data_IF_138698346208
#
_entry.id   IF_138698346208
#
_cell.length_a   1.000
_cell.length_b   1.000
_cell.length_c   1.000
_cell.angle_alpha   90.00
_cell.angle_beta   90.00
_cell.angle_gamma   90.00
#
_symmetry.space_group_name_H-M   'P 1'
#
loop_
_entity.id
_entity.type
_entity.pdbx_description
1 polymer ?
#
# COMPACT_ATOMS: atom_id res chain seq x y z
N UNK A 1 -25.69 -26.69 5.25
CA UNK A 1 -24.03 -27.07 5.34
C UNK A 1 -23.25 -26.25 5.87
N UNK A 2 -24.29 -24.96 6.48
CA UNK A 2 -23.33 -24.05 6.50
C UNK A 2 -23.45 -23.29 8.34
N UNK A 3 -24.55 -23.86 8.84
CA UNK A 3 -24.43 -23.66 10.64
C UNK A 3 -23.90 -24.41 11.47
N UNK A 4 -22.80 -25.23 11.02
CA UNK A 4 -21.96 -25.53 12.07
C UNK A 4 -20.80 -24.95 12.15
N UNK A 5 -20.64 -23.73 10.93
CA UNK A 5 -18.80 -23.11 10.82
C UNK A 5 -18.61 -22.13 11.30
N UNK A 6 -19.68 -21.69 11.91
CA UNK A 6 -19.41 -20.43 12.43
C UNK A 6 -18.81 -19.85 13.68
N UNK A 7 -19.32 -20.82 14.74
CA UNK A 7 -18.53 -21.14 15.96
C UNK A 7 -17.41 -21.09 16.01
N UNK A 8 -16.67 -21.71 15.02
CA UNK A 8 -15.15 -22.35 15.04
C UNK A 8 -14.32 -20.76 14.79
N UNK A 9 -14.74 -19.54 14.22
CA UNK A 9 -14.03 -18.54 14.05
C UNK A 9 -14.45 -17.31 14.75
N UNK A 10 -14.90 -17.26 16.12
CA UNK A 10 -15.02 -16.30 17.00
C UNK A 10 -13.58 -15.16 17.30
N UNK A 11 -13.40 -16.08 17.79
CA UNK A 11 -11.65 -15.75 18.41
C UNK A 11 -10.90 -15.04 17.35
N UNK A 12 -10.83 -15.48 16.03
CA UNK A 12 -10.02 -15.52 14.75
C UNK A 12 -10.23 -13.93 14.41
N UNK A 13 -11.73 -13.79 14.71
CA UNK A 13 -12.87 -12.61 13.81
C UNK A 13 -12.50 -11.08 14.50
N UNK A 14 -12.45 -11.80 16.14
CA UNK A 14 -12.06 -10.66 17.20
C UNK A 14 -10.55 -10.40 17.32
N UNK A 15 -9.45 -11.30 16.86
CA UNK A 15 -8.02 -11.41 16.71
C UNK A 15 -7.74 -10.03 15.52
N UNK A 16 -8.87 -10.64 14.33
CA UNK A 16 -8.23 -9.75 13.35
C UNK A 16 -8.63 -8.43 13.66
N UNK A 17 -10.06 -8.21 13.77
CA UNK A 17 -10.46 -6.91 14.24
C UNK A 17 -9.28 -6.29 14.76
N UNK A 18 -8.65 -6.61 15.91
CA UNK A 18 -7.62 -5.94 16.93
C UNK A 18 -6.57 -5.47 16.25
N UNK A 19 -5.81 -6.54 15.23
CA UNK A 19 -4.83 -6.27 14.49
C UNK A 19 -5.47 -5.37 13.41
N UNK A 20 -6.11 -5.40 12.60
CA UNK A 20 -6.83 -4.42 11.54
C UNK A 20 -6.92 -3.02 12.39
N UNK A 21 -7.13 -3.02 13.50
CA UNK A 21 -6.84 -1.61 14.49
C UNK A 21 -5.51 -1.24 14.41
N UNK A 22 -4.52 -2.09 14.80
CA UNK A 22 -3.46 -2.02 14.48
C UNK A 22 -2.55 -1.25 13.31
N UNK A 23 -3.14 -1.58 12.55
CA UNK A 23 -2.53 -1.51 10.65
C UNK A 23 -3.36 -0.28 10.56
N UNK A 24 -4.83 0.85 10.80
CA UNK A 24 -5.12 1.43 10.59
C UNK A 24 -4.25 2.51 11.86
N UNK A 25 -4.08 2.29 13.06
CA UNK A 25 -3.29 3.07 13.61
C UNK A 25 -1.68 3.22 13.17
N UNK A 26 -1.11 2.39 12.47
CA UNK A 26 -0.06 2.75 11.78
C UNK A 26 0.12 3.08 10.63
N UNK A 27 -1.41 3.54 9.91
CA UNK A 27 -1.48 3.87 8.73
C UNK A 27 -1.66 5.50 8.75
N UNK A 28 -2.87 5.91 9.88
CA UNK A 28 -2.69 7.41 10.35
C UNK A 28 -1.59 7.66 10.78
N UNK A 29 -0.90 6.91 11.88
CA UNK A 29 0.16 7.73 11.74
C UNK A 29 1.42 7.91 10.85
N UNK A 30 1.66 7.02 10.19
CA UNK A 30 2.61 7.33 9.01
C UNK A 30 1.82 8.46 8.11
N UNK A 31 0.97 8.25 7.63
CA UNK A 31 0.29 9.74 6.81
C UNK A 31 0.60 10.96 8.14
N UNK A 32 0.04 10.94 9.15
CA UNK A 32 -0.05 12.44 9.75
C UNK A 32 1.29 13.32 9.81
N UNK A 33 2.80 12.46 9.94
CA UNK A 33 3.92 12.69 9.72
C UNK A 33 4.38 13.79 8.43
N UNK A 34 3.38 13.38 7.25
CA UNK A 34 3.79 13.69 6.22
C UNK A 34 2.32 14.71 5.29
N UNK A 35 1.37 14.28 5.99
CA UNK A 35 0.05 14.85 5.52
C UNK A 35 0.58 16.37 4.99
N UNK A 36 0.94 17.25 5.99
CA UNK A 36 1.08 19.16 5.62
C UNK A 36 2.12 18.94 4.47
N UNK A 37 3.65 18.35 4.29
CA UNK A 37 3.95 18.59 3.17
C UNK A 37 3.60 17.82 1.85
N UNK A 38 2.66 16.73 2.04
CA UNK A 38 2.06 16.02 0.94
C UNK A 38 0.44 16.91 0.16
N UNK A 39 -0.25 17.65 1.04
CA UNK A 39 -1.55 17.84 0.62
C UNK A 39 -1.98 18.92 1.80
N UNK A 40 -1.54 19.41 2.16
CA UNK A 40 -1.30 20.42 2.78
C UNK A 40 -1.89 21.91 2.51
N UNK A 41 -1.96 23.43 2.67
CA UNK A 41 -2.62 24.43 1.71
C UNK A 41 -1.37 24.89 0.97
N UNK A 42 0.55 24.58 1.50
CA UNK A 42 1.54 25.14 0.62
C UNK A 42 2.64 23.62 0.44
N UNK A 43 1.46 22.81 0.37
CA UNK A 43 2.34 21.08 0.20
C UNK A 43 2.31 20.59 -1.06
N UNK A 44 2.96 20.11 -1.91
CA UNK A 44 3.08 19.79 -3.13
C UNK A 44 1.96 19.12 -3.84
N UNK A 45 0.26 18.93 -3.48
CA UNK A 45 -0.52 18.52 -3.81
C UNK A 45 -1.76 18.90 -2.88
N UNK A 46 -1.92 19.86 -2.94
CA UNK A 46 -3.05 21.22 -2.05
C UNK A 46 -4.52 20.18 -1.83
N UNK A 47 -4.80 20.06 -1.22
CA UNK A 47 -6.13 19.49 -1.28
C UNK A 47 -7.45 20.25 -1.01
N UNK A 48 -7.35 21.19 -0.93
CA UNK A 48 -8.45 22.64 -1.34
C UNK A 48 -8.04 22.86 -2.60
N UNK A 49 -7.09 22.41 -3.56
CA UNK A 49 -6.61 23.39 -5.23
C UNK A 49 -7.82 22.34 -5.60
N UNK A 50 -7.54 20.80 -5.16
CA UNK A 50 -7.85 19.31 -6.01
C UNK A 50 -9.46 19.40 -5.42
N UNK A 51 -9.58 20.01 -4.91
CA UNK A 51 -11.70 19.59 -4.19
C UNK A 51 -12.03 21.08 -5.38
N UNK A 52 -11.45 22.06 -5.35
CA UNK A 52 -12.30 22.98 -6.52
C UNK A 52 -11.83 22.72 -7.52
N UNK A 53 -11.08 22.32 -8.09
CA UNK A 53 -10.68 21.60 -9.39
C UNK A 53 -11.86 20.49 -9.63
N UNK A 54 -12.62 19.49 -8.56
CA UNK A 54 -12.98 18.41 -8.45
C UNK A 54 -15.07 18.97 -8.72
N UNK A 55 -14.87 20.71 -8.28
CA UNK A 55 -16.40 20.95 -7.95
C UNK A 55 -16.80 21.78 -9.28
N UNK A 56 -15.41 21.67 -9.96
CA UNK A 56 -15.70 22.39 -11.35
C UNK A 56 -15.79 21.78 -12.36
N UNK A 57 -15.26 20.56 -12.19
CA UNK A 57 -15.07 19.56 -13.07
C UNK A 57 -16.31 18.70 -13.08
N UNK A 58 -16.90 18.02 -11.91
CA UNK A 58 -17.67 17.30 -11.25
C UNK A 58 -19.46 17.91 -11.49
N UNK A 59 -19.69 19.22 -10.91
CA UNK A 59 -21.22 19.71 -10.32
C UNK A 59 -20.85 18.88 -9.15
N UNK A 60 -22.06 18.09 -8.76
CA UNK A 60 -23.14 17.73 -7.98
C UNK A 60 -22.52 16.14 -7.54
N UNK A 61 -22.05 15.80 -9.09
CA UNK A 61 -21.62 14.57 -8.68
C UNK A 61 -19.88 14.54 -8.24
N UNK A 62 -19.67 15.49 -7.60
CA UNK A 62 -18.37 15.44 -6.92
C UNK A 62 -18.54 14.80 -5.65
N UNK A 63 -19.68 14.57 -5.13
CA UNK A 63 -19.64 13.50 -3.93
C UNK A 63 -19.39 12.43 -4.18
N UNK A 64 -19.97 12.00 -5.10
CA UNK A 64 -20.01 10.39 -5.78
C UNK A 64 -18.48 9.83 -6.17
N UNK A 65 -17.82 10.80 -6.71
CA UNK A 65 -16.80 10.90 -7.61
C UNK A 65 -15.23 10.97 -6.53
N UNK A 66 -15.43 11.78 -5.51
CA UNK A 66 -14.71 12.24 -5.00
C UNK A 66 -15.58 12.08 -3.21
N UNK A 67 -15.36 10.98 -2.63
CA UNK A 67 -16.34 11.14 -1.46
C UNK A 67 -15.18 10.84 -0.28
N UNK A 68 -15.27 11.86 0.36
CA UNK A 68 -14.48 12.80 1.12
C UNK A 68 -14.93 13.82 2.06
N UNK A 69 -14.82 13.73 3.51
CA UNK A 69 -15.34 14.69 4.27
C UNK A 69 -14.57 15.93 4.06
N UNK A 70 -14.02 16.19 3.56
CA UNK A 70 -13.21 17.44 3.27
C UNK A 70 -13.58 18.34 2.42
N UNK A 71 -14.94 17.67 2.05
CA UNK A 71 -15.95 18.51 1.21
C UNK A 71 -16.29 19.95 2.54
N UNK A 72 -16.62 19.79 3.80
CA UNK A 72 -16.68 20.70 4.41
C UNK A 72 -15.63 21.52 5.04
N UNK A 73 -14.23 21.24 5.05
CA UNK A 73 -13.23 21.52 5.57
C UNK A 73 -12.46 20.93 5.21
N UNK A 74 -11.45 21.97 4.16
CA UNK A 74 -10.20 21.02 3.64
C UNK A 74 -8.95 21.72 3.82
N UNK A 75 -8.98 22.75 4.99
CA UNK A 75 -7.76 23.32 6.01
C UNK A 75 -6.82 22.01 6.45
N UNK A 76 -5.65 22.93 6.70
CA UNK A 76 -4.53 21.78 7.57
C UNK A 76 -4.84 21.39 8.74
N UNK A 77 -5.57 22.04 9.70
CA UNK A 77 -6.19 21.68 10.64
C UNK A 77 -7.34 20.31 10.80
N UNK A 78 -8.11 20.69 9.50
CA UNK A 78 -9.12 19.63 9.16
C UNK A 78 -8.28 18.54 8.63
N UNK A 79 -7.53 18.28 8.08
CA UNK A 79 -6.70 17.13 7.48
C UNK A 79 -5.76 16.48 8.64
N UNK A 80 -4.85 17.31 9.67
CA UNK A 80 -4.75 16.70 10.85
C UNK A 80 -6.03 15.99 11.70
N UNK A 81 -6.78 16.70 11.76
CA UNK A 81 -7.68 16.57 12.76
C UNK A 81 -8.61 15.22 12.43
N UNK A 82 -8.62 15.25 11.20
CA UNK A 82 -9.13 13.81 10.33
C UNK A 82 -8.33 12.00 10.83
N UNK A 83 -6.82 12.88 10.62
CA UNK A 83 -5.41 11.87 11.21
C UNK A 83 -6.04 11.29 12.56
N UNK A 84 -5.93 12.07 13.61
CA UNK A 84 -6.42 12.39 15.12
C UNK A 84 -7.53 11.31 15.09
N UNK A 85 -8.92 11.83 14.89
CA UNK A 85 -10.01 11.19 14.73
C UNK A 85 -9.25 9.41 14.06
N UNK A 86 -8.72 9.23 12.68
CA UNK A 86 -8.39 7.88 12.56
C UNK A 86 -7.75 6.93 13.85
N UNK A 87 -6.43 8.09 14.44
CA UNK A 87 -5.54 7.46 15.43
C UNK A 87 -6.79 6.98 16.84
N UNK A 88 -7.36 7.90 17.26
CA UNK A 88 -7.83 7.27 18.36
C UNK A 88 -9.31 6.32 17.82
N UNK A 89 -10.25 6.68 16.84
CA UNK A 89 -10.89 4.88 16.53
C UNK A 89 -10.18 3.68 16.37
N UNK A 90 -8.72 3.88 15.83
CA UNK A 90 -7.73 2.67 15.82
C UNK A 90 -7.32 2.48 17.36
N UNK A 91 -7.31 2.78 18.44
CA UNK A 91 -7.07 2.53 19.29
C UNK A 91 -8.24 1.56 19.82
N UNK A 92 -9.55 2.74 19.61
CA UNK A 92 -10.98 1.95 20.64
C UNK A 92 -11.00 0.33 19.82
N UNK A 93 -10.67 0.44 18.13
CA UNK A 93 -10.70 -1.06 17.81
C UNK A 93 -9.88 -1.47 18.23
N UNK A 94 -8.40 -1.26 19.06
CA UNK A 94 -7.81 -2.12 19.49
C UNK A 94 -7.85 -2.89 21.13
N UNK A 95 -8.38 -1.97 21.42
CA UNK A 95 -9.15 -1.97 23.00
C UNK A 95 -10.63 -2.70 22.99
N UNK A 96 -11.23 -3.38 22.04
CA UNK A 96 -12.39 -3.60 21.94
C UNK A 96 -13.58 -2.49 22.45
N UNK A 97 -13.52 -1.71 22.12
CA UNK A 97 -14.20 -0.73 22.10
C UNK A 97 -15.44 -0.39 20.56
N UNK A 98 -16.39 -0.38 21.01
CA UNK A 98 -17.30 0.48 19.57
C UNK A 98 -16.54 -0.06 18.08
N UNK A 99 -16.35 -1.80 18.32
CA UNK A 99 -15.61 -2.25 17.10
C UNK A 99 -16.47 -1.92 15.67
N UNK A 100 -17.90 -2.34 15.74
CA UNK A 100 -18.00 -1.38 14.60
C UNK A 100 -18.62 -0.19 14.20
N UNK A 101 -18.55 0.57 15.16
CA UNK A 101 -18.90 1.99 14.90
C UNK A 101 -17.03 2.65 14.80
N UNK A 102 -16.25 2.14 15.26
CA UNK A 102 -14.87 2.10 15.28
C UNK A 102 -14.41 1.85 13.39
N UNK A 103 -14.39 0.28 12.86
CA UNK A 103 -14.63 0.46 11.83
C UNK A 103 -15.48 1.34 10.59
N UNK A 104 -16.69 1.97 11.12
CA UNK A 104 -16.77 2.60 10.03
C UNK A 104 -16.16 3.91 9.94
N UNK A 105 -16.01 4.77 10.94
CA UNK A 105 -15.18 5.53 10.68
C UNK A 105 -14.17 5.89 10.25
N UNK A 106 -13.07 4.88 10.37
CA UNK A 106 -12.06 4.47 10.45
C UNK A 106 -11.70 4.01 8.61
N UNK A 107 -12.68 3.52 8.13
CA UNK A 107 -12.94 3.26 7.00
C UNK A 107 -13.47 4.70 6.10
N UNK A 108 -14.57 5.65 6.84
CA UNK A 108 -14.72 6.89 5.98
C UNK A 108 -13.46 8.02 6.22
N UNK A 109 -12.47 7.94 7.52
CA UNK A 109 -11.58 8.90 7.19
C UNK A 109 -10.40 8.48 6.67
N UNK A 110 -10.52 6.73 6.33
CA UNK A 110 -9.40 7.05 4.99
C UNK A 110 -9.79 6.94 3.65
N UNK A 111 -11.20 6.61 3.45
CA UNK A 111 -11.58 6.74 2.13
C UNK A 111 -11.62 8.67 1.82
N UNK A 112 -11.72 9.09 2.89
CA UNK A 112 -11.62 10.57 2.98
C UNK A 112 -10.36 11.00 2.34
N UNK A 113 -9.10 10.71 2.67
CA UNK A 113 -7.23 10.93 2.05
C UNK A 113 -7.43 10.28 1.01
N UNK A 114 -7.64 9.23 1.06
CA UNK A 114 -7.62 8.49 -0.45
C UNK A 114 -8.16 9.12 -1.71
N UNK A 115 -9.08 9.55 -1.76
CA UNK A 115 -10.47 10.62 -2.31
C UNK A 115 -9.04 11.66 -2.87
N UNK A 116 -9.18 12.61 -1.12
CA UNK A 116 -7.89 13.69 -1.97
C UNK A 116 -6.59 13.34 -2.52
N UNK A 117 -6.25 11.96 -2.06
CA UNK A 117 -4.71 12.16 -2.31
C UNK A 117 -3.82 11.71 -3.37
N UNK A 118 -4.72 11.57 -4.70
CA UNK A 118 -4.19 11.48 -5.79
C UNK A 118 -2.93 10.88 -6.37
N UNK A 119 -1.35 11.45 -6.26
CA UNK A 119 -0.43 10.22 -7.17
C UNK A 119 -0.15 9.83 -5.48
N UNK A 120 -0.29 10.52 -4.48
CA UNK A 120 0.58 9.60 -2.97
C UNK A 120 -0.23 8.99 -2.22
N UNK A 121 -1.36 8.81 -2.76
CA UNK A 121 -2.47 7.88 -1.82
C UNK A 121 -3.17 6.48 -2.64
N UNK A 122 -2.86 6.33 -4.08
CA UNK A 122 -3.34 5.46 -5.30
C UNK A 122 -2.48 4.46 -5.08
N UNK A 123 -1.67 3.56 -3.65
CA UNK A 123 -1.18 2.20 -3.99
C UNK A 123 -2.08 1.07 -3.79
N UNK A 124 -2.08 -0.14 -3.98
CA UNK A 124 -2.60 -0.78 -4.38
C UNK A 124 -2.84 -1.06 -2.23
N UNK A 125 -1.87 -0.90 -1.43
CA UNK A 125 -2.24 -1.35 0.06
C UNK A 125 -3.15 -0.61 0.70
N UNK A 126 -3.42 0.95 -0.17
CA UNK A 126 -4.63 1.75 0.17
C UNK A 126 -5.64 1.36 -0.08
N UNK A 127 -5.95 0.81 -1.20
CA UNK A 127 -7.17 0.18 -1.60
C UNK A 127 -7.50 -1.11 -1.16
N UNK A 128 -6.41 -2.12 -0.78
CA UNK A 128 -6.65 -3.27 0.15
C UNK A 128 -7.10 -2.96 1.32
N UNK A 129 -6.10 -1.91 2.24
CA UNK A 129 -6.83 -1.49 3.49
C UNK A 129 -8.40 -1.16 3.60
N UNK A 130 -8.95 -0.07 2.46
CA UNK A 130 -10.36 0.08 1.93
C UNK A 130 -10.95 -1.03 2.33
N UNK A 131 -10.90 -2.26 1.26
CA UNK A 131 -11.40 -3.06 0.63
C UNK A 131 -11.90 -4.15 2.19
N UNK A 132 -11.08 -4.01 2.60
CA UNK A 132 -10.80 -5.19 4.26
C UNK A 132 -11.12 -4.00 4.99
N UNK A 133 -11.97 -2.96 5.32
CA UNK A 133 -11.83 -1.82 6.53
C UNK A 133 -13.47 -2.10 6.04
N UNK A 134 -14.17 -2.03 5.11
CA UNK A 134 -15.33 -2.30 4.67
C UNK A 134 -15.97 -3.64 5.12
N UNK A 135 -15.15 -4.61 4.34
CA UNK A 135 -15.29 -5.83 4.94
C UNK A 135 -15.81 -6.52 6.27
N UNK A 136 -14.52 -5.73 7.39
CA UNK A 136 -14.37 -5.84 8.49
C UNK A 136 -15.49 -5.18 9.30
N UNK A 137 -16.02 -3.72 8.58
CA UNK A 137 -17.31 -3.46 9.30
C UNK A 137 -18.48 -4.22 9.22
N UNK A 138 -18.63 -4.78 7.72
CA UNK A 138 -20.05 -5.73 7.55
C UNK A 138 -19.51 -7.26 8.64
N UNK A 139 -18.73 -7.42 8.77
CA UNK A 139 -18.17 -8.77 9.50
C UNK A 139 -18.57 -8.79 10.61
N UNK A 140 -18.12 -7.40 11.48
CA UNK A 140 -18.41 -7.12 13.14
C UNK A 140 -20.25 -6.92 13.19
N UNK A 141 -20.92 -6.52 12.08
CA UNK A 141 -22.17 -6.46 11.74
C UNK A 141 -23.33 -7.83 12.06
N UNK A 142 -22.36 -9.09 11.29
CA UNK A 142 -22.82 -10.15 11.36
C UNK A 142 -23.22 -10.79 12.22
N UNK A 143 -23.88 -12.04 12.25
CA UNK A 143 -23.73 -13.21 13.38
C UNK A 143 -23.05 -13.77 13.32
N UNK A 144 -22.29 -14.83 14.15
CA UNK A 144 -22.37 -15.95 14.39
C UNK A 144 -22.84 -16.84 13.30
N UNK A 145 -23.63 -16.76 13.39
CA UNK A 145 -24.94 -18.08 12.56
C UNK A 145 -24.74 -17.28 10.91
N UNK A 146 -23.99 -16.79 10.69
CA UNK A 146 -23.79 -16.49 9.40
C UNK A 146 -22.53 -16.10 8.68
N UNK A 147 -22.06 -17.24 7.38
CA UNK A 147 -20.83 -17.57 7.41
C UNK A 147 -20.58 -16.67 6.17
N UNK A 148 -21.43 -15.86 5.65
CA UNK A 148 -21.25 -15.18 4.56
C UNK A 148 -20.03 -14.48 4.45
N UNK A 149 -20.38 -13.35 5.09
CA UNK A 149 -19.52 -12.04 5.46
C UNK A 149 -18.22 -12.73 5.68
N UNK A 150 -17.76 -13.80 6.47
CA UNK A 150 -16.20 -14.59 6.36
C UNK A 150 -16.31 -15.48 4.86
N UNK A 151 -17.09 -15.68 4.49
CA UNK A 151 -15.98 -16.69 3.03
C UNK A 151 -15.81 -15.40 2.30
N UNK A 152 -16.96 -14.29 2.22
CA UNK A 152 -16.71 -12.94 1.43
C UNK A 152 -14.99 -12.56 1.50
N UNK A 153 -14.81 -12.57 2.90
CA UNK A 153 -13.01 -11.92 3.24
C UNK A 153 -12.44 -13.34 2.75
N UNK A 154 -12.86 -14.61 3.21
CA UNK A 154 -11.80 -15.39 2.32
C UNK A 154 -11.46 -15.66 0.80
N UNK A 155 -12.76 -15.48 0.16
CA UNK A 155 -12.46 -15.13 -1.20
C UNK A 155 -11.82 -13.77 -1.61
N UNK A 156 -12.06 -12.67 -1.23
CA UNK A 156 -10.90 -11.93 -1.29
C UNK A 156 -9.75 -11.74 -1.36
N UNK A 157 -9.13 -12.76 -0.18
CA UNK A 157 -7.89 -13.36 0.44
C UNK A 157 -7.40 -14.03 -1.04
N UNK A 158 -8.45 -14.97 -1.46
CA UNK A 158 -7.96 -15.57 -2.76
C UNK A 158 -7.58 -15.39 -3.70
N UNK A 159 -8.28 -14.40 -4.11
CA UNK A 159 -7.97 -13.29 -5.07
C UNK A 159 -7.64 -12.79 -5.23
N UNK A 160 -6.76 -12.07 -3.93
CA UNK A 160 -5.89 -11.14 -3.64
C UNK A 160 -4.35 -12.14 -4.33
N UNK A 161 -4.42 -12.95 -3.42
CA UNK A 161 -3.27 -13.62 -3.81
C UNK A 161 -3.28 -14.41 -4.86
N UNK A 162 -3.99 -14.91 -5.39
CA UNK A 162 -4.10 -15.73 -6.95
C UNK A 162 -3.81 -14.47 -8.05
N UNK A 163 -4.54 -13.37 -7.67
CA UNK A 163 -4.50 -12.35 -8.75
C UNK A 163 -3.02 -11.59 -9.02
N UNK A 164 -2.22 -11.49 -8.05
CA UNK A 164 -0.84 -11.09 -7.41
C UNK A 164 -0.04 -11.92 -8.74
N UNK A 165 -0.14 -13.69 -8.73
CA UNK A 165 0.65 -14.79 -8.77
C UNK A 165 0.13 -14.39 -10.47
N UNK A 166 -0.94 -14.72 -10.96
CA UNK A 166 -1.36 -15.17 -12.32
C UNK A 166 -1.36 -14.12 -13.14
N UNK A 167 -1.14 -12.76 -12.88
CA UNK A 167 -1.15 -11.62 -13.57
C UNK A 167 0.73 -11.33 -13.85
N UNK A 168 1.13 -12.24 -13.02
CA UNK A 168 2.74 -11.84 -13.45
C UNK A 168 3.12 -12.64 -14.70
N UNK A 169 1.70 -14.30 -14.85
CA UNK A 169 2.71 -14.76 -15.97
C UNK A 169 1.52 -14.15 -16.86
N UNK A 170 0.10 -13.26 -16.78
CA UNK A 170 -0.44 -12.91 -18.04
C UNK A 170 0.21 -11.74 -18.55
N UNK A 171 1.20 -10.96 -17.45
CA UNK A 171 1.56 -9.98 -18.24
C UNK A 171 2.80 -10.08 -19.46
N UNK A 172 2.92 -11.25 -19.68
CA UNK A 172 3.83 -11.97 -20.52
C UNK A 172 5.50 -11.35 -20.82
N UNK A 173 5.54 -10.18 -19.41
CA UNK A 173 6.82 -10.23 -18.99
C UNK A 173 7.88 -11.58 -18.95
N UNK A 174 8.63 -12.28 -19.45
CA UNK A 174 10.21 -13.18 -19.76
C UNK A 174 10.34 -13.29 -18.45
N UNK A 175 10.84 -12.47 -17.69
CA UNK A 175 11.30 -12.43 -16.19
C UNK A 175 10.85 -13.27 -15.19
N UNK A 176 9.42 -12.89 -15.24
CA UNK A 176 8.61 -14.05 -14.64
C UNK A 176 8.69 -15.46 -15.48
N UNK A 177 8.25 -15.40 -17.07
CA UNK A 177 8.21 -16.97 -17.51
C UNK A 177 9.54 -17.98 -17.25
N UNK A 178 10.79 -17.06 -17.18
CA UNK A 178 11.83 -17.50 -17.24
C UNK A 178 12.57 -18.20 -16.20
N UNK A 179 11.52 -17.50 -14.64
CA UNK A 179 12.08 -17.64 -13.50
C UNK A 179 13.68 -17.07 -13.47
N UNK A 180 13.92 -15.57 -13.87
CA UNK A 180 14.53 -14.68 -13.21
C UNK A 180 13.97 -13.37 -12.79
N UNK A 181 12.96 -13.48 -12.64
CA UNK A 181 12.77 -12.15 -12.00
C UNK A 181 12.60 -11.63 -10.48
N UNK A 182 13.49 -12.53 -10.07
CA UNK A 182 13.84 -12.11 -8.35
C UNK A 182 15.65 -12.16 -8.68
N UNK A 183 16.27 -12.55 -9.48
CA UNK A 183 17.56 -11.88 -9.75
C UNK A 183 17.92 -9.72 -9.97
N UNK A 184 16.68 -9.68 -10.46
CA UNK A 184 16.51 -8.49 -11.06
C UNK A 184 15.65 -7.21 -9.31
N UNK A 185 14.84 -8.67 -8.78
CA UNK A 185 13.41 -7.74 -8.00
C UNK A 185 14.84 -6.73 -6.51
N UNK A 186 15.55 -7.36 -6.42
CA UNK A 186 16.04 -6.86 -5.15
C UNK A 186 16.56 -5.59 -5.24
N UNK A 187 17.49 -5.45 -6.46
CA UNK A 187 18.02 -3.96 -6.06
C UNK A 187 17.37 -3.49 -6.67
N UNK A 188 15.94 -3.49 -7.41
CA UNK A 188 15.10 -2.45 -8.71
C UNK A 188 14.06 -2.42 -7.60
N UNK A 189 13.51 -3.02 -6.99
CA UNK A 189 12.33 -2.33 -5.72
C UNK A 189 12.83 -1.06 -5.64
N UNK A 190 11.54 -0.68 -4.81
CA UNK A 190 11.64 0.94 -4.53
C UNK A 190 12.33 1.24 -3.64
N UNK A 191 12.65 0.84 -2.44
CA UNK A 191 13.35 0.40 -1.04
C UNK A 191 13.63 -0.94 -0.89
N UNK A 192 14.92 -1.17 -1.11
CA UNK A 192 15.26 -2.45 -0.68
C UNK A 192 15.57 -2.24 0.59
N UNK A 193 16.08 -3.22 1.27
CA UNK A 193 16.57 -3.99 3.03
C UNK A 193 17.73 -4.04 2.69
N UNK A 194 18.78 -3.95 3.82
CA UNK A 194 20.32 -4.53 3.81
C UNK A 194 19.78 -5.79 3.58
N UNK A 195 19.10 -6.68 3.61
CA UNK A 195 19.30 -8.15 3.14
C UNK A 195 18.95 -8.25 2.03
N UNK A 196 18.31 -7.69 1.25
CA UNK A 196 17.88 -7.22 0.18
C UNK A 196 19.16 -7.56 -1.09
N UNK A 197 20.30 -6.37 -0.36
CA UNK A 197 21.53 -6.46 -0.87
C UNK A 197 22.99 -7.93 -1.19
N UNK A 198 22.23 -8.73 0.42
CA UNK A 198 22.77 -9.80 0.32
C UNK A 198 22.14 -11.15 -0.59
N UNK A 199 20.78 -11.02 -0.20
CA UNK A 199 20.01 -12.00 -1.57
C UNK A 199 20.24 -11.58 -2.93
N UNK A 200 20.62 -10.58 -3.17
CA UNK A 200 21.25 -10.50 -4.61
C UNK A 200 22.13 -10.52 -5.21
N UNK A 201 23.11 -11.19 -4.15
CA UNK A 201 24.22 -11.83 -4.36
C UNK A 201 24.36 -13.50 -4.53
N UNK A 202 23.45 -13.98 -4.04
CA UNK A 202 22.92 -15.46 -4.52
C UNK A 202 22.93 -15.54 -5.77
N UNK A 203 23.53 -17.05 -5.77
CA UNK A 203 23.30 -17.59 -7.54
C UNK A 203 22.35 -17.63 -8.30
N UNK A 204 22.08 -17.56 -9.36
CA UNK A 204 21.23 -17.70 -10.12
C UNK A 204 20.44 -18.75 -10.24
N UNK A 205 20.66 -19.85 -10.06
CA UNK A 205 20.17 -21.23 -9.38
C UNK A 205 18.75 -20.76 -8.26
N UNK A 206 19.33 -20.08 -7.21
CA UNK A 206 18.82 -19.67 -5.74
C UNK A 206 17.89 -18.69 -6.48
N UNK A 207 17.64 -17.81 -7.40
CA UNK A 207 16.91 -16.97 -7.60
C UNK A 207 15.70 -17.18 -8.44
N UNK A 208 15.98 -18.73 -9.42
CA UNK A 208 15.06 -19.99 -10.10
C UNK A 208 14.12 -19.60 -9.29
N UNK A 209 14.91 -20.64 -7.97
CA UNK A 209 13.82 -21.31 -7.17
C UNK A 209 13.10 -20.79 -6.34
N UNK A 210 13.28 -19.67 -5.63
CA UNK A 210 12.71 -18.57 -5.56
C UNK A 210 11.74 -18.02 -5.66
N UNK A 211 11.91 -17.46 -7.49
CA UNK A 211 10.99 -17.06 -8.07
C UNK A 211 9.71 -18.35 -9.11
N UNK A 212 10.21 -19.46 -8.98
CA UNK A 212 8.86 -20.51 -8.92
C UNK A 212 8.18 -20.98 -7.88
N UNK A 213 8.71 -20.71 -6.40
CA UNK A 213 8.12 -20.69 -4.77
C UNK A 213 7.23 -19.37 -5.02
N UNK A 214 7.24 -18.43 -5.25
CA UNK A 214 6.90 -17.07 -5.74
C UNK A 214 5.29 -17.46 -6.29
N UNK A 215 6.45 -17.90 -7.69
CA UNK A 215 4.67 -17.91 -8.36
C UNK A 215 3.92 -19.53 -7.95
N UNK A 216 4.38 -20.27 -7.24
CA UNK A 216 3.81 -21.47 -6.93
C UNK A 216 2.55 -20.86 -6.01
N UNK A 217 3.33 -20.33 -4.55
CA UNK A 217 2.63 -20.31 -3.27
C UNK A 217 1.54 -19.25 -3.27
N UNK A 218 1.62 -17.93 -4.46
CA UNK A 218 0.67 -16.89 -4.75
C UNK A 218 -0.58 -17.72 -5.74
N UNK A 219 -0.15 -18.42 -6.87
CA UNK A 219 -1.31 -19.48 -7.53
C UNK A 219 -1.91 -20.71 -7.00
N UNK A 220 -1.34 -21.42 -6.66
CA UNK A 220 -1.74 -22.51 -6.00
C UNK A 220 -2.42 -22.78 -5.03
N UNK A 221 -1.31 -22.04 -3.57
CA UNK A 221 -1.68 -22.45 -1.99
C UNK A 221 -3.11 -21.55 -2.17
N UNK A 222 -3.28 -20.73 -2.15
CA UNK A 222 -5.29 -19.89 -2.11
C UNK A 222 -6.22 -20.93 -2.25
N UNK A 223 -6.41 -21.86 -3.18
CA UNK A 223 -6.97 -22.91 -3.68
C UNK A 223 -6.99 -23.64 -2.20
N UNK A 224 -6.23 -23.69 -1.61
CA UNK A 224 -6.03 -24.89 -0.23
C UNK A 224 -7.20 -23.84 1.23
N UNK A 225 -7.24 -22.70 0.78
CA UNK A 225 -8.11 -21.95 1.39
C UNK A 225 -9.56 -22.16 1.88
N UNK A 226 -10.39 -23.11 0.70
CA UNK A 226 -11.64 -23.54 -0.04
C UNK A 226 -11.93 -24.78 0.45
N UNK A 227 -10.65 -25.88 1.00
CA UNK A 227 -10.21 -27.07 1.08
C UNK A 227 -10.87 -27.18 2.99
N UNK A 228 -10.31 -28.40 3.82
CA UNK A 228 -10.64 -28.29 5.27
C UNK A 228 -9.90 -27.58 5.71
N UNK A 229 -10.43 -27.31 7.23
CA UNK A 229 -9.63 -26.85 8.18
C UNK A 229 -8.42 -26.90 8.18
N UNK A 230 -7.62 -28.26 8.17
CA UNK A 230 -6.22 -27.91 7.93
C UNK A 230 -5.16 -27.28 7.48
N UNK A 231 -6.09 -27.87 6.22
CA UNK A 231 -5.27 -27.04 4.65
C UNK A 231 -5.66 -25.75 4.53
N UNK A 232 -6.17 -25.47 5.24
CA UNK A 232 -6.95 -23.78 4.90
C UNK A 232 -5.46 -23.27 5.99
N UNK A 233 -5.48 -23.80 7.53
CA UNK A 233 -4.53 -23.40 8.41
C UNK A 233 -2.86 -23.24 7.91
N UNK A 234 -3.02 -24.61 6.40
CA UNK A 234 -1.19 -24.39 6.19
C UNK A 234 -1.75 -23.32 4.72
N UNK A 235 -2.82 -23.35 4.27
CA UNK A 235 -2.24 -22.34 3.80
C UNK A 235 -2.11 -20.42 3.76
N UNK A 236 -2.87 -20.47 5.12
CA UNK A 236 -2.68 -19.28 6.05
C UNK A 236 -0.92 -19.44 6.67
N UNK A 237 -0.30 -20.66 7.07
CA UNK A 237 0.79 -20.49 7.41
C UNK A 237 1.49 -20.11 5.88
N UNK A 238 1.77 -20.64 5.12
CA UNK A 238 2.33 -20.67 3.70
C UNK A 238 2.58 -19.20 3.45
N UNK A 239 1.15 -18.36 3.13
CA UNK A 239 0.75 -17.27 2.56
C UNK A 239 1.86 -16.06 3.70
N UNK A 240 1.57 -16.36 5.12
CA UNK A 240 1.94 -15.56 5.83
C UNK A 240 3.74 -15.52 6.09
N UNK A 241 4.20 -16.43 6.00
CA UNK A 241 5.72 -17.15 5.64
C UNK A 241 6.19 -16.62 4.34
N UNK A 242 5.27 -16.05 3.13
CA UNK A 242 5.51 -15.47 1.91
C UNK A 242 5.55 -13.84 2.37
N UNK A 243 5.22 -13.47 3.27
CA UNK A 243 4.77 -12.21 3.22
C UNK A 243 5.88 -11.82 4.10
N UNK A 244 6.32 -12.57 4.89
CA UNK A 244 7.74 -12.38 6.23
C UNK A 244 8.91 -12.19 5.03
N UNK A 245 9.03 -13.24 4.20
CA UNK A 245 10.25 -13.50 3.16
C UNK A 245 10.26 -11.92 2.52
N UNK A 246 9.06 -11.69 1.78
CA UNK A 246 9.01 -9.96 1.38
C UNK A 246 9.32 -8.78 2.15
N UNK A 247 8.86 -8.84 3.38
CA UNK A 247 9.28 -8.04 4.73
C UNK A 247 10.61 -7.49 4.78
N UNK A 248 11.16 -8.93 4.89
CA UNK A 248 12.93 -8.99 5.21
C UNK A 248 13.43 -8.39 4.13
N UNK A 249 12.95 -8.34 3.04
CA UNK A 249 14.42 -8.41 1.49
C UNK A 249 13.59 -7.01 0.89
N UNK A 250 12.45 -6.63 1.22
CA UNK A 250 11.74 -5.30 0.65
C UNK A 250 11.34 -4.09 1.97
N UNK A 251 10.76 -3.13 1.95
CA UNK A 251 10.47 -2.41 2.34
C UNK A 251 8.79 -1.65 2.16
N UNK A 252 7.91 -2.58 1.87
CA UNK A 252 6.38 -2.41 1.37
C UNK A 252 5.27 -1.65 2.56
N UNK A 253 6.19 -1.29 3.75
CA UNK A 253 5.87 -0.53 4.77
C UNK A 253 4.15 -1.59 5.31
N UNK A 254 2.75 -0.89 5.22
CA UNK A 254 1.85 -1.67 5.54
C UNK A 254 1.08 -2.68 4.48
N UNK A 255 1.59 -3.29 3.57
CA UNK A 255 0.98 -3.68 3.03
C UNK A 255 1.21 -5.39 3.14
N UNK A 256 1.86 -5.67 3.77
CA UNK A 256 2.86 -7.01 3.57
C UNK A 256 1.84 -6.90 5.29
N UNK A 257 2.00 -6.32 5.89
CA UNK A 257 1.49 -6.48 7.60
C UNK A 257 -0.11 -6.62 7.37
N UNK A 258 -1.01 -5.57 6.58
CA UNK A 258 -2.39 -6.20 6.32
C UNK A 258 -2.61 -7.58 5.57
N UNK A 259 -1.85 -7.64 4.49
CA UNK A 259 -1.44 -8.96 4.16
C UNK A 259 -1.63 -10.26 5.24
N UNK A 260 -0.58 -10.04 5.82
CA UNK A 260 -0.41 -11.12 7.20
C UNK A 260 -1.93 -11.54 7.96
N UNK A 261 -2.17 -9.85 8.46
CA UNK A 261 -4.02 -9.45 9.03
C UNK A 261 -4.75 -10.06 8.58
N UNK A 262 -5.02 -10.46 7.29
CA UNK A 262 -6.30 -11.14 6.74
C UNK A 262 -6.28 -12.33 6.64
N UNK A 263 -4.97 -12.88 6.69
CA UNK A 263 -4.73 -14.54 6.83
C UNK A 263 -5.56 -15.31 8.39
N UNK A 264 -5.57 -14.22 9.21
CA UNK A 264 -6.13 -14.65 10.82
C UNK A 264 -7.23 -15.38 10.73
N UNK A 265 -8.27 -14.72 10.06
CA UNK A 265 -9.26 -14.95 9.72
C UNK A 265 -9.50 -16.58 9.32
N UNK A 266 -8.37 -17.02 8.22
CA UNK A 266 -8.41 -18.61 8.06
C UNK A 266 -8.07 -19.52 8.75
N UNK A 267 -8.18 -18.96 10.22
CA UNK A 267 -7.46 -19.95 11.19
C UNK A 267 -8.59 -20.36 12.55
N UNK A 268 -9.21 -21.66 12.67
CA UNK A 268 -10.07 -21.93 13.39
C UNK A 268 -9.38 -21.41 14.52
N UNK A 269 -10.68 -21.12 15.95
CA UNK A 269 -10.25 -20.94 16.89
C UNK A 269 -9.72 -22.41 18.02
N UNK A 270 -9.91 -23.46 17.03
CA UNK A 270 -9.25 -24.62 18.13
C UNK A 270 -7.79 -24.32 18.29
N UNK A 271 -7.17 -24.26 17.26
CA UNK A 271 -5.92 -23.55 16.82
C UNK A 271 -5.22 -22.84 18.05
N UNK A 272 -6.09 -21.68 17.75
CA UNK A 272 -5.27 -20.48 19.16
C UNK A 272 -5.62 -21.60 20.65
N UNK A 273 -6.81 -22.12 20.42
CA UNK A 273 -7.25 -22.49 22.18
C UNK A 273 -5.91 -23.67 22.32
N UNK A 274 -5.44 -24.27 21.60
CA UNK A 274 -4.17 -25.50 21.66
C UNK A 274 -2.61 -24.41 21.28
N UNK A 275 -2.84 -23.09 21.15
CA UNK A 275 -1.53 -22.20 21.19
C UNK A 275 -1.65 -21.74 22.58
N UNK A 276 -2.92 -21.27 23.12
CA UNK A 276 -3.12 -20.31 24.00
C UNK A 276 -2.94 -20.97 25.89
N UNK A 277 -4.19 -22.18 25.74
CA UNK A 277 -4.70 -23.04 26.73
C UNK A 277 -5.92 -22.59 27.06
N UNK A 278 -6.41 -20.86 26.37
CA UNK A 278 -7.77 -20.64 26.86
C UNK A 278 -8.22 -19.52 25.64
N UNK A 279 -9.55 -19.48 25.87
CA UNK A 279 -10.33 -18.92 24.82
C UNK A 279 -11.13 -17.99 25.81
N UNK A 280 -11.15 -16.87 26.05
CA UNK A 280 -12.51 -16.56 26.42
C UNK A 280 -13.74 -16.47 25.49
N UNK A 281 -14.95 -16.33 25.96
CA UNK A 281 -16.09 -16.33 25.16
C UNK A 281 -16.54 -15.15 24.51
N UNK A 282 -16.12 -15.01 23.19
CA UNK A 282 -16.52 -13.73 22.76
C UNK A 282 -18.36 -13.58 22.37
N UNK A 283 -18.88 -12.85 23.19
CA UNK A 283 -20.53 -12.84 22.73
C UNK A 283 -20.51 -11.90 21.67
N UNK A 284 -21.09 -12.37 20.08
CA UNK A 284 -21.98 -11.27 19.01
C UNK A 284 -22.50 -10.76 19.56
N UNK A 285 -23.01 -9.20 19.34
CA UNK A 285 -24.31 -8.70 19.59
C UNK A 285 -25.16 -9.34 18.87
N UNK A 286 -25.87 -9.57 19.16
CA UNK A 286 -27.57 -9.80 18.74
C UNK A 286 -28.22 -8.68 18.03
N UNK A 287 -28.01 -8.76 16.73
CA UNK A 287 -28.55 -7.79 15.93
C UNK A 287 -30.08 -7.74 15.33
N UNK A 288 -31.21 -7.30 15.11
CA UNK A 288 -32.29 -7.61 14.64
C UNK A 288 -32.48 -8.41 13.30
N UNK A 289 -33.09 -9.18 12.74
CA UNK A 289 -33.32 -9.83 11.62
C UNK A 289 -33.62 -8.65 10.19
N UNK A 290 -33.73 -7.85 10.52
CA UNK A 290 -33.85 -6.60 9.15
C UNK A 290 -32.08 -6.39 9.17
N UNK A 291 -31.48 -5.94 10.36
CA UNK A 291 -30.08 -5.63 10.06
C UNK A 291 -29.67 -6.65 9.24
N UNK A 292 -29.72 -7.74 9.82
CA UNK A 292 -29.17 -9.43 8.96
C UNK A 292 -29.31 -9.12 7.91
N UNK A 293 -30.80 -8.92 7.32
CA UNK A 293 -31.09 -9.33 5.66
C UNK A 293 -30.31 -8.08 4.66
N UNK A 294 -30.33 -7.02 5.01
CA UNK A 294 -29.42 -5.96 4.77
C UNK A 294 -28.27 -6.49 4.03
N UNK A 295 -27.41 -7.07 5.69
CA UNK A 295 -26.07 -7.06 5.57
C UNK A 295 -25.97 -8.06 4.88
N UNK A 296 -26.63 -9.35 4.61
CA UNK A 296 -26.66 -10.47 3.38
C UNK A 296 -27.08 -9.99 2.17
N UNK A 297 -27.54 -9.23 1.90
CA UNK A 297 -27.85 -8.29 0.71
C UNK A 297 -26.58 -7.24 -0.03
N UNK A 298 -26.18 -7.00 1.33
CA UNK A 298 -24.81 -5.85 0.56
C UNK A 298 -23.27 -6.92 0.08
N UNK A 299 -23.33 -7.81 1.28
CA UNK A 299 -22.44 -8.94 1.19
C UNK A 299 -22.78 -9.70 0.14
N UNK A 300 -23.96 -10.43 -0.68
CA UNK A 300 -24.18 -10.90 -1.45
C UNK A 300 -23.84 -10.17 -2.94
N UNK A 301 -24.17 -8.73 -2.99
CA UNK A 301 -23.76 -7.98 -3.90
C UNK A 301 -22.00 -7.47 -4.08
N UNK A 302 -21.63 -7.63 -2.97
CA UNK A 302 -20.11 -7.54 -3.02
C UNK A 302 -19.55 -8.86 -3.47
N UNK A 303 -20.26 -9.78 -2.73
CA UNK A 303 -19.70 -11.05 -3.75
C UNK A 303 -19.75 -10.91 -5.02
N UNK A 304 -20.76 -10.75 -5.45
CA UNK A 304 -20.80 -10.90 -7.41
C UNK A 304 -19.78 -9.73 -7.68
N UNK A 305 -19.96 -8.44 -7.31
CA UNK A 305 -18.45 -7.93 -7.63
C UNK A 305 -17.04 -8.33 -7.65
N UNK A 306 -17.03 -8.86 -6.65
CA UNK A 306 -15.57 -9.67 -6.24
C UNK A 306 -15.58 -10.73 -7.61
N UNK A 307 -16.60 -11.49 -7.34
CA UNK A 307 -16.53 -12.60 -8.74
C UNK A 307 -16.58 -11.73 -10.57
N UNK A 308 -16.86 -10.99 -10.12
CA UNK A 308 -16.53 -10.51 -11.44
C UNK A 308 -15.43 -9.81 -11.75
N UNK A 309 -15.08 -9.14 -10.62
CA UNK A 309 -13.43 -8.55 -10.47
C UNK A 309 -12.28 -9.71 -11.11
N UNK A 310 -12.62 -11.05 -10.48
CA UNK A 310 -11.55 -12.01 -10.53
C UNK A 310 -11.55 -12.49 -12.13
N UNK A 311 -13.41 -13.02 -12.42
CA UNK A 311 -13.30 -13.08 -13.97
C UNK A 311 -12.28 -11.79 -15.05
N UNK A 312 -12.68 -10.58 -14.66
CA UNK A 312 -12.16 -9.44 -15.22
C UNK A 312 -10.40 -9.78 -15.50
N UNK A 313 -9.83 -10.66 -14.58
CA UNK A 313 -8.82 -10.83 -15.12
C UNK A 313 -8.41 -11.65 -16.32
N UNK A 314 -9.28 -13.11 -16.88
CA UNK A 314 -8.90 -14.19 -18.04
C UNK A 314 -10.02 -13.11 -19.10
N UNK A 315 -11.22 -12.23 -19.05
CA UNK A 315 -12.13 -11.32 -19.20
C UNK A 315 -12.18 -9.91 -19.80
N UNK A 316 -11.26 -9.22 -21.23
CA UNK A 316 -10.98 -7.82 -20.77
C UNK A 316 -12.90 -7.31 -21.19
N UNK A 317 -13.69 -8.08 -20.51
CA UNK A 317 -15.02 -7.48 -20.81
C UNK A 317 -15.18 -5.56 -20.59
N UNK A 318 -15.78 -4.75 -21.70
CA UNK A 318 -15.94 -3.48 -21.42
C UNK A 318 -17.51 -3.65 -20.57
N UNK A 319 -18.22 -3.69 -20.85
CA UNK A 319 -19.13 -4.21 -19.99
C UNK A 319 -19.03 -4.38 -18.34
N UNK A 320 -18.00 -5.58 -17.76
CA UNK A 320 -17.96 -5.72 -16.73
C UNK A 320 -16.77 -4.21 -15.96
N UNK A 321 -16.24 -4.03 -16.71
CA UNK A 321 -15.22 -2.53 -16.45
C UNK A 321 -16.03 -1.68 -15.85
N UNK A 322 -16.90 -1.23 -16.74
CA UNK A 322 -17.79 -0.25 -16.93
C UNK A 322 -18.60 -0.66 -15.37
N UNK A 323 -19.17 -1.31 -15.17
CA UNK A 323 -20.05 -1.96 -13.79
C UNK A 323 -19.57 -1.69 -13.05
N UNK A 324 -17.69 -2.46 -12.73
CA UNK A 324 -17.20 -2.28 -11.78
C UNK A 324 -16.49 -0.66 -11.35
N UNK A 325 -15.77 -0.03 -12.12
CA UNK A 325 -16.21 1.32 -12.39
C UNK A 325 -17.24 2.43 -11.51
N UNK A 326 -18.37 1.72 -11.30
CA UNK A 326 -19.30 2.80 -10.62
C UNK A 326 -19.18 2.51 -8.96
N UNK A 327 -18.45 1.53 -8.51
CA UNK A 327 -18.08 1.58 -7.16
C UNK A 327 -16.46 1.59 -6.46
N UNK A 328 -15.61 1.74 -8.27
CA UNK A 328 -14.41 2.15 -7.91
C UNK A 328 -14.07 3.54 -6.98
N UNK A 329 -15.14 4.29 -6.71
CA UNK A 329 -14.83 5.98 -5.90
C UNK A 329 -14.83 5.43 -4.68
N UNK A 330 -15.58 4.04 -4.16
CA UNK A 330 -15.31 3.93 -2.66
C UNK A 330 -14.33 2.80 -2.37
N UNK A 331 -13.75 2.35 -3.00
CA UNK A 331 -12.88 1.17 -2.88
C UNK A 331 -12.88 -0.28 -2.37
N UNK A 332 -14.22 -0.72 -2.57
CA UNK A 332 -14.74 -1.53 -2.59
C UNK A 332 -14.68 -3.23 -2.79
N UNK A 333 -13.96 -2.97 -4.29
CA UNK A 333 -13.53 -4.24 -4.66
C UNK A 333 -12.64 -3.40 -5.35
N UNK A 334 -11.22 -4.17 -5.65
CA UNK A 334 -10.40 -3.63 -6.21
C UNK A 334 -9.18 -4.41 -7.25
N UNK A 335 -8.28 -4.24 -7.87
CA UNK A 335 -7.07 -5.20 -8.93
C UNK A 335 -6.29 -5.11 -8.07
N UNK A 336 -5.61 -6.15 -7.77
CA UNK A 336 -4.71 -6.33 -7.00
C UNK A 336 -3.35 -7.32 -8.07
N UNK A 337 -2.18 -7.16 -7.96
CA UNK A 337 -0.91 -7.00 -9.05
C UNK A 337 0.58 -6.37 -8.79
N UNK A 338 1.05 -6.70 -8.09
CA UNK A 338 1.86 -5.83 -7.86
C UNK A 338 3.70 -6.70 -8.45
N UNK A 339 4.19 -5.80 -9.02
CA UNK A 339 5.29 -6.01 -9.88
C UNK A 339 5.21 -7.35 -10.82
N UNK A 340 3.70 -7.11 -11.58
CA UNK A 340 3.49 -7.55 -12.91
C UNK A 340 4.80 -7.80 -14.12
N UNK A 341 5.06 -6.57 -14.51
CA UNK A 341 6.38 -6.28 -14.99
C UNK A 341 7.26 -6.08 -14.08
N UNK A 342 8.65 -6.50 -14.41
CA UNK A 342 10.10 -6.86 -13.71
C UNK A 342 10.98 -5.59 -14.22
N UNK A 343 11.41 -4.36 -13.22
CA UNK A 343 12.36 -3.71 -13.76
C UNK A 343 13.67 -4.06 -13.59
N UNK A 344 14.37 -4.35 -14.69
CA UNK A 344 15.69 -4.77 -14.50
C UNK A 344 17.18 -3.98 -14.65
N UNK A 345 16.83 -2.45 -14.67
CA UNK A 345 17.92 -1.85 -14.64
C UNK A 345 16.95 -0.57 -13.58
N UNK A 346 17.51 0.15 -12.22
CA UNK A 346 17.50 1.14 -11.89
C UNK A 346 17.73 2.26 -11.95
N UNK A 347 16.87 2.78 -11.66
CA UNK A 347 16.60 4.41 -12.19
C UNK A 347 16.73 5.28 -10.94
N UNK A 348 17.01 6.24 -10.69
CA UNK A 348 16.85 7.30 -10.10
C UNK A 348 17.10 8.65 -10.16
N UNK A 349 16.35 9.12 -10.04
CA UNK A 349 15.93 11.42 -10.38
C UNK A 349 16.27 11.55 -8.96
N UNK A 350 17.47 12.14 -8.86
CA UNK A 350 18.33 13.48 -7.98
C UNK A 350 17.58 14.56 -8.36
N UNK A 351 17.60 15.31 -7.25
CA UNK A 351 17.26 16.72 -7.32
C UNK A 351 18.14 17.76 -6.87
N UNK A 352 18.88 18.21 -6.96
CA UNK A 352 19.64 19.23 -7.50
C UNK A 352 19.55 20.77 -7.22
N UNK A 353 20.04 21.91 -5.99
CA UNK A 353 19.68 22.80 -6.22
C UNK A 353 20.80 23.61 -6.34
N UNK A 354 21.22 24.99 -6.80
CA UNK A 354 22.11 26.17 -6.75
C UNK A 354 21.48 27.76 -6.87
N UNK A 355 22.56 28.10 -6.29
CA UNK A 355 22.48 29.78 -5.63
C UNK A 355 23.09 30.54 -7.46
N UNK A 356 24.26 30.10 -8.06
CA UNK A 356 24.80 30.59 -8.89
C UNK A 356 24.62 29.91 -10.37
N UNK A 357 23.94 28.38 -10.22
CA UNK A 357 23.68 28.02 -11.77
C UNK A 357 25.07 26.88 -12.02
N UNK A 358 26.51 27.05 -11.45
CA UNK A 358 27.45 26.13 -11.33
C UNK A 358 27.75 25.22 -10.35
N UNK A 359 27.20 25.61 -8.81
CA UNK A 359 27.73 24.97 -8.11
C UNK A 359 26.41 23.95 -7.97
N UNK A 360 26.42 23.14 -7.90
CA UNK A 360 25.00 22.27 -7.59
C UNK A 360 25.10 21.25 -6.17
N UNK A 361 24.01 21.43 -5.49
CA UNK A 361 23.75 20.96 -3.93
C UNK A 361 22.83 19.62 -4.34
N UNK A 362 22.90 18.39 -3.97
CA UNK A 362 21.80 17.37 -4.20
C UNK A 362 20.91 17.57 -2.89
N UNK A 363 19.81 17.20 -3.16
CA UNK A 363 18.59 17.24 -1.62
C UNK A 363 18.41 15.79 -1.50
N UNK A 364 18.59 15.45 0.12
CA UNK A 364 18.90 13.74 0.31
C UNK A 364 17.25 13.16 0.56
N UNK A 365 16.76 12.12 0.07
CA UNK A 365 15.59 11.83 0.67
C UNK A 365 16.00 11.23 1.91
N UNK A 366 14.49 10.88 2.88
CA UNK A 366 14.91 9.84 4.04
C UNK A 366 15.36 8.05 3.55
N UNK A 367 14.67 7.77 3.06
CA UNK A 367 14.48 6.51 2.49
C UNK A 367 15.57 6.21 1.09
N UNK A 368 14.99 6.91 -0.08
CA UNK A 368 15.52 6.23 -1.44
C UNK A 368 17.10 6.75 -1.64
N UNK A 369 17.81 6.19 -2.06
CA UNK A 369 19.36 6.47 -2.33
C UNK A 369 19.57 7.96 -2.89
N UNK A 370 20.18 8.62 -2.27
CA UNK A 370 20.69 9.69 -3.25
C UNK A 370 22.33 9.84 -3.23
N UNK A 371 22.60 9.27 -2.56
CA UNK A 371 24.92 9.19 -2.65
C UNK A 371 25.03 7.86 -2.51
N UNK A 372 26.10 7.09 -2.93
CA UNK A 372 26.58 5.85 -2.98
C UNK A 372 26.42 5.56 -1.37
N UNK A 373 27.37 5.76 -0.32
CA UNK A 373 27.03 5.27 0.82
C UNK A 373 25.50 5.16 1.62
N UNK A 374 24.85 5.37 1.13
CA UNK A 374 23.90 6.34 1.72
C UNK A 374 23.27 4.44 1.79
N UNK A 375 23.11 4.16 3.72
CA UNK A 375 22.49 3.08 4.02
C UNK A 375 21.67 2.54 3.83
N UNK A 376 20.97 1.43 3.36
CA UNK A 376 19.97 0.53 3.45
C UNK A 376 19.11 0.38 4.59
N UNK A 377 17.75 0.66 4.19
CA UNK A 377 17.32 0.94 5.99
C UNK A 377 15.99 -0.13 5.52
N UNK A 378 15.34 -0.63 7.08
CA UNK A 378 14.03 -0.81 7.05
C UNK A 378 13.61 0.10 8.18
N UNK A 379 12.26 0.74 6.98
CA UNK A 379 11.51 1.48 6.99
C UNK A 379 10.03 1.10 7.99
N UNK A 380 9.82 -0.01 7.69
CA UNK A 380 8.53 -0.56 8.23
C UNK A 380 8.46 -0.19 9.68
N UNK A 381 7.46 -0.13 10.13
CA UNK A 381 5.88 -0.02 9.14
C UNK A 381 5.65 1.36 8.56
N UNK A 382 6.60 2.24 8.44
CA UNK A 382 6.38 4.07 8.05
C UNK A 382 6.28 3.52 6.57
N UNK A 383 5.35 4.26 5.99
CA UNK A 383 5.22 4.38 4.67
C UNK A 383 5.49 5.69 4.01
N UNK A 384 6.57 5.57 3.10
CA UNK A 384 7.30 7.33 3.27
C UNK A 384 6.95 7.25 1.14
N UNK A 385 6.00 8.19 1.48
CA UNK A 385 4.90 8.35 0.13
C UNK A 385 5.92 9.15 -0.98
N UNK A 386 6.55 10.08 -0.63
CA UNK A 386 7.49 10.82 -1.52
C UNK A 386 8.19 9.80 -1.88
N UNK A 387 9.15 9.52 -1.07
CA UNK A 387 10.35 8.40 -1.80
C UNK A 387 9.81 7.66 -2.44
N UNK A 388 8.42 7.00 -2.39
CA UNK A 388 7.98 5.38 -3.15
C UNK A 388 7.53 6.33 -4.81
N UNK A 389 6.93 7.36 -4.59
CA UNK A 389 6.38 7.80 -5.54
C UNK A 389 7.96 8.35 -6.90
N UNK A 390 8.95 8.87 -5.99
CA UNK A 390 10.34 8.95 -6.90
C UNK A 390 10.84 8.09 -7.73
N UNK A 391 10.62 6.12 -7.08
CA UNK A 391 10.96 5.59 -7.97
C UNK A 391 10.24 5.02 -8.93
N UNK A 392 8.60 5.66 -8.95
CA UNK A 392 7.60 5.40 -10.00
C UNK A 392 7.98 6.23 -11.02
N UNK A 393 8.40 7.54 -10.59
CA UNK A 393 8.77 9.17 -11.35
C UNK A 393 9.98 8.28 -12.49
N UNK A 394 11.15 8.13 -11.22
CA UNK A 394 12.25 7.03 -12.59
C UNK A 394 11.86 6.24 -13.46
N UNK A 395 11.06 5.22 -13.52
CA UNK A 395 10.46 4.40 -14.17
C UNK A 395 9.72 5.09 -15.28
N UNK A 396 8.68 6.33 -15.44
CA UNK A 396 8.50 7.32 -16.26
C UNK A 396 9.63 7.34 -17.84
N UNK A 397 9.53 6.91 -18.70
CA UNK A 397 10.12 7.38 -19.80
C UNK A 397 9.86 8.55 -20.55
N UNK A 398 8.74 9.28 -20.23
CA UNK A 398 8.05 10.86 -20.83
C UNK A 398 7.18 10.96 -20.09
N UNK A 399 7.79 12.48 -19.80
CA UNK A 399 6.82 13.46 -19.29
C UNK A 399 7.03 13.59 -17.85
N UNK A 400 6.93 14.62 -17.16
CA UNK A 400 7.60 14.92 -16.16
C UNK A 400 5.89 14.93 -15.38
N UNK A 401 5.69 14.98 -14.13
CA UNK A 401 4.42 14.69 -13.60
C UNK A 401 3.91 16.46 -12.76
N UNK A 402 3.04 16.47 -12.93
CA UNK A 402 2.67 18.00 -11.48
C UNK A 402 3.06 17.63 -10.28
N UNK A 403 2.65 16.51 -9.89
CA UNK A 403 3.46 16.63 -8.33
C UNK A 403 4.41 16.76 -7.80
N UNK A 404 5.75 16.16 -9.19
CA UNK A 404 7.06 16.70 -9.27
C UNK A 404 6.85 18.12 -9.82
N UNK A 405 6.79 18.48 -10.71
CA UNK A 405 6.68 20.17 -11.10
C UNK A 405 6.31 20.87 -9.55
N UNK A 406 5.40 20.79 -8.78
CA UNK A 406 5.05 21.49 -7.64
C UNK A 406 6.10 21.36 -6.73
N UNK A 407 6.48 19.76 -6.41
CA UNK A 407 7.61 19.64 -5.13
C UNK A 407 8.79 20.42 -5.78
N UNK A 408 9.36 20.60 -7.06
CA UNK A 408 10.46 21.35 -7.86
C UNK A 408 10.06 22.65 -7.25
N UNK A 409 8.99 23.22 -7.47
CA UNK A 409 8.30 24.56 -7.07
C UNK A 409 8.51 25.17 -5.82
N UNK A 410 7.88 23.87 -4.77
CA UNK A 410 8.10 23.98 -3.27
C UNK A 410 8.94 24.50 -2.68
N UNK A 411 10.71 23.53 -3.17
CA UNK A 411 11.85 23.51 -2.99
C UNK A 411 12.42 24.93 -2.68
N UNK A 412 12.36 25.11 -4.46
CA UNK A 412 12.60 26.88 -4.49
C UNK A 412 11.74 27.75 -3.83
N UNK A 413 10.93 27.24 -3.12
CA UNK A 413 10.32 28.55 -1.93
C UNK A 413 10.60 28.72 -1.03
N UNK A 414 11.29 27.44 -0.27
CA UNK A 414 11.78 27.09 0.68
C UNK A 414 10.72 26.53 1.49
N UNK A 415 9.50 25.96 0.95
CA UNK A 415 8.60 25.58 1.55
C UNK A 415 8.84 24.27 2.61
N UNK A 416 8.90 24.65 4.31
CA UNK A 416 9.04 24.11 5.34
C UNK A 416 8.29 22.96 5.52
N UNK A 417 7.03 22.94 4.93
CA UNK A 417 6.25 21.81 5.36
C UNK A 417 6.79 20.39 4.27
N UNK A 418 7.38 20.72 3.58
CA UNK A 418 7.72 20.14 2.22
C UNK A 418 9.05 19.51 2.51
N UNK A 419 10.25 20.60 2.82
CA UNK A 419 11.41 20.21 3.53
C UNK A 419 11.26 19.06 4.15
N UNK A 420 10.39 18.86 5.30
CA UNK A 420 10.24 18.26 6.33
C UNK A 420 10.37 16.78 6.30
N UNK A 421 9.44 16.78 4.41
CA UNK A 421 9.57 15.51 4.05
C UNK A 421 10.79 14.45 3.41
N UNK A 422 12.15 15.77 3.38
CA UNK A 422 13.13 15.59 3.05
C UNK A 422 14.13 14.98 3.87
N UNK A 423 15.49 14.68 4.07
CA UNK A 423 16.48 14.23 4.91
C UNK A 423 17.18 15.02 5.15
N UNK A 424 18.16 16.29 4.41
CA UNK A 424 18.53 17.43 4.24
C UNK A 424 17.71 18.32 3.59
N UNK A 425 18.19 19.32 4.03
CA UNK A 425 18.06 20.78 3.37
C UNK A 425 19.43 21.06 2.92
N UNK A 426 20.12 21.19 1.75
CA UNK A 426 21.12 21.40 0.98
C UNK A 426 21.64 23.26 1.66
N UNK A 427 20.16 24.30 1.67
CA UNK A 427 19.87 25.68 1.70
C UNK A 427 19.37 26.00 2.87
N UNK A 428 19.66 25.83 4.11
CA UNK A 428 19.36 26.53 5.12
C UNK A 428 18.84 28.21 5.08
N UNK A 429 19.73 28.48 5.16
CA UNK A 429 19.94 30.12 5.13
C UNK A 429 18.21 30.74 4.41
N UNK A 430 18.61 30.49 2.89
CA UNK A 430 17.68 30.97 2.04
C UNK A 430 17.63 29.66 0.54
N UNK A 431 16.16 29.98 0.20
CA UNK A 431 15.72 28.43 -0.89
C UNK A 431 17.18 29.25 -1.92
N UNK A 432 17.02 27.68 -3.06
CA UNK A 432 18.18 27.73 -3.94
C UNK A 432 17.99 28.65 -5.45
N UNK A 433 18.69 29.44 -6.04
CA UNK A 433 17.86 30.38 -7.16
C UNK A 433 17.39 29.40 -8.25
N UNK A 434 18.06 28.28 -8.51
CA UNK A 434 18.02 27.47 -9.71
C UNK A 434 18.18 25.94 -9.00
N UNK A 435 17.37 24.63 -9.73
CA UNK A 435 16.71 23.75 -9.52
C UNK A 435 16.78 22.98 -10.45
N UNK A 436 17.63 21.42 -10.94
CA UNK A 436 17.16 20.83 -11.67
C UNK A 436 17.05 19.58 -10.84
N UNK A 437 17.14 18.54 -11.93
CA UNK A 437 16.45 17.22 -11.35
C UNK A 437 17.88 16.13 -12.55
N UNK A 438 18.79 15.43 -12.33
CA UNK A 438 19.45 14.67 -13.09
C UNK A 438 18.87 12.93 -12.64
N UNK A 439 18.83 12.16 -13.72
CA UNK A 439 18.66 10.83 -14.27
C UNK A 439 20.01 10.19 -13.62
N UNK A 440 19.78 8.99 -13.11
CA UNK A 440 21.28 7.93 -12.73
C UNK A 440 20.82 6.66 -12.68
N UNK A 441 21.63 6.32 -13.51
CA UNK A 441 21.29 4.24 -13.00
C UNK A 441 22.07 4.49 -12.02
N UNK A 442 21.46 3.23 -10.82
CA UNK A 442 22.03 2.66 -9.92
C UNK A 442 22.24 1.23 -9.62
N UNK A 443 23.27 0.85 -8.92
CA UNK A 443 23.64 -0.58 -8.85
C UNK A 443 23.90 -1.15 -7.59
N UNK A 444 23.43 -2.46 -7.34
CA UNK A 444 24.51 -2.57 -6.04
C UNK A 444 26.01 -2.96 -6.10
N UNK A 445 26.90 -2.10 -5.02
CA UNK A 445 28.45 -2.79 -5.31
C UNK A 445 28.52 -4.17 -4.90
N UNK A 446 29.25 -4.78 -5.43
CA UNK A 446 30.24 -6.10 -5.50
C UNK A 446 30.60 -6.62 -4.13
N UNK A 447 30.46 -7.43 -3.65
CA UNK A 447 30.87 -7.75 -1.65
C UNK A 447 32.34 -7.34 -2.15
N UNK A 448 33.31 -7.25 -3.04
CA UNK A 448 34.71 -6.57 -2.74
C UNK A 448 34.84 -4.87 -2.59
N UNK A 449 33.90 -4.23 -3.40
CA UNK A 449 33.60 -3.01 -3.41
C UNK A 449 33.06 -2.26 -2.30
N UNK A 450 31.99 -3.12 -2.27
CA UNK A 450 31.91 -3.06 -0.39
C UNK A 450 32.10 -2.60 0.57
N UNK A 451 33.13 -3.60 0.47
CA UNK A 451 34.56 -4.24 1.55
C UNK A 451 35.80 -3.05 1.42
N UNK A 452 35.77 -2.53 -0.02
CA UNK A 452 36.97 -1.96 0.16
C UNK A 452 36.22 0.06 0.14
N UNK A 453 34.98 0.36 -0.49
CA UNK A 453 34.42 1.52 -0.14
C UNK A 453 33.92 1.69 0.64
N UNK A 454 32.92 0.80 1.47
CA UNK A 454 32.08 0.69 2.36
C UNK A 454 30.52 1.59 1.64
N UNK A 455 30.42 1.99 0.46
CA UNK A 455 29.22 1.82 -0.11
C UNK A 455 28.21 0.98 -0.68
N UNK A 456 27.27 1.01 -0.52
CA UNK A 456 25.98 0.19 -1.01
C UNK A 456 25.71 0.01 -2.62
N UNK A 457 25.87 1.32 -3.27
CA UNK A 457 25.63 1.52 -4.54
C UNK A 457 26.55 2.19 -5.22
N UNK A 458 26.70 1.72 -6.55
CA UNK A 458 27.66 2.20 -7.44
C UNK A 458 26.44 3.16 -8.50
N UNK A 459 26.71 4.63 -9.05
CA UNK A 459 25.26 5.27 -9.46
C UNK A 459 26.43 6.12 -11.01
N UNK A 460 25.86 6.17 -12.02
CA UNK A 460 25.84 6.77 -13.13
C UNK A 460 25.50 7.61 -13.81
N UNK A 461 25.55 8.93 -14.24
CA UNK A 461 24.74 9.88 -14.40
C UNK A 461 24.36 9.57 -16.06
N UNK A 462 23.06 9.85 -16.36
CA UNK A 462 22.29 9.44 -17.47
C UNK A 462 22.44 10.54 -18.34
N UNK A 463 22.10 11.73 -17.45
CA UNK A 463 21.44 13.07 -18.59
C UNK A 463 20.50 13.84 -17.21
N UNK A 464 20.18 14.96 -17.66
CA UNK A 464 18.94 16.04 -16.94
C UNK A 464 17.56 15.11 -16.88
N UNK A 465 16.78 14.83 -16.08
CA UNK A 465 15.15 14.47 -16.12
C UNK A 465 14.84 15.34 -16.07
N UNK A 466 15.19 16.60 -15.55
CA UNK A 466 14.47 18.08 -15.62
C UNK A 466 15.56 19.11 -15.86
N UNK A 467 14.91 20.25 -16.68
CA UNK A 467 16.11 21.06 -16.96
C UNK A 467 16.59 21.97 -16.04
N UNK A 468 16.97 23.52 -16.14
CA UNK A 468 17.35 23.87 -15.02
C UNK A 468 16.14 25.09 -15.29
N UNK A 469 15.51 25.20 -13.74
CA UNK A 469 14.37 26.01 -13.23
C UNK A 469 14.17 26.99 -12.21
N UNK A 470 13.88 28.34 -12.32
CA UNK A 470 14.03 28.95 -11.77
C UNK A 470 12.52 29.65 -11.13
N UNK A 471 12.45 30.33 -10.26
CA UNK A 471 11.36 31.14 -10.13
C UNK A 471 11.57 33.04 -10.67
N UNK A 472 11.36 32.82 -12.17
CA UNK A 472 10.85 34.38 -12.67
C UNK A 472 9.51 34.26 -12.32
#
# INVERSE_FOLDING_TARGET
MFHGFTSDFLFSQWLFFRFLGLVYLLAFSSLLVQIKGLYGSKGILPAGEYLERARRRYGIRRFYRCPTLFWVNSSDHALIGAGIVGIVFSLLLVTDHLTSVSLLVLWMCYLSFVSIGQDFLMFQWDALLLEIGFLGFLLSLDTPSSSFSLFLLWFVVFRFMFSSGIRKLLSGDRTWRNLSALKYHYETQPLPTPLAWYMHKMPVAFHRICTFLVLFIEIAVPFLIFSSNTMRVVAALILALLQVAIVLTGNYGLFNILSIVILIPLVPDRIWFNLTGSINTFHSAMHSRAIQHIIHFITGVLFILNLLQFIAIFLKSKGVFRLLSVFSPFFLVNSYGLFTVMTTLRYEVNIEGSDDGVNWREYEFKWKPVKEDNPLKWNIPHQPRLDWQMWFLALRQHGIDLWFVNLLLRLLEGEGSVLSLLKTNPFPESPPRYIRAVLYEYRFTSTEEKRKTGCWWERKPLGLFCPVVNLK
#
